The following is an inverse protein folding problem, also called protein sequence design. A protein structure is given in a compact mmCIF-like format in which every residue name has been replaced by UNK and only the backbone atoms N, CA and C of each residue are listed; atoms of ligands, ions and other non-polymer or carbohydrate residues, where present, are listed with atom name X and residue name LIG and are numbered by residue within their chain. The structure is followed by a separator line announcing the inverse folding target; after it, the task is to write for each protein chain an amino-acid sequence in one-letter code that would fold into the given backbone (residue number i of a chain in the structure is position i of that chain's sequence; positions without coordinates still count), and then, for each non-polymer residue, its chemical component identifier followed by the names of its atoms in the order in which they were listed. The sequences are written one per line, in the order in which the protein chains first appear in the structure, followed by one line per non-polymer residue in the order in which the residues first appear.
data_IF_282690498428
#
_entry.id   IF_282690498428
#
_cell.length_a   1.000
_cell.length_b   1.000
_cell.length_c   1.000
_cell.angle_alpha   90.00
_cell.angle_beta   90.00
_cell.angle_gamma   90.00
#
_symmetry.space_group_name_H-M   'P 1'
#
loop_
_entity.id
_entity.type
_entity.pdbx_description
1 polymer ?
#
# COMPACT_ATOMS: atom_id res chain seq x y z
N UNK A 1 10.16 43.77 -9.56
CA UNK A 1 9.33 43.03 -8.92
C UNK A 1 10.11 41.69 -8.26
N UNK A 2 10.57 41.76 -7.28
CA UNK A 2 10.94 40.84 -7.07
C UNK A 2 10.38 40.17 -5.56
N UNK A 3 9.51 39.32 -5.75
CA UNK A 3 8.48 38.79 -4.88
C UNK A 3 9.49 38.37 -3.37
N UNK A 4 9.61 38.69 -2.00
CA UNK A 4 10.21 38.17 -0.98
C UNK A 4 9.86 36.77 -0.91
N UNK A 5 10.64 35.85 -0.68
CA UNK A 5 10.94 34.20 -0.44
C UNK A 5 10.96 34.50 1.32
N UNK A 6 9.62 34.36 1.23
CA UNK A 6 9.63 34.00 2.67
C UNK A 6 10.14 32.87 3.64
N UNK A 7 11.50 33.25 4.59
CA UNK A 7 12.20 32.05 4.70
C UNK A 7 11.68 30.77 5.72
N UNK A 8 10.46 30.67 5.94
CA UNK A 8 9.61 30.18 7.00
C UNK A 8 9.22 28.63 6.24
N UNK A 9 9.47 28.89 5.19
CA UNK A 9 9.18 27.20 3.91
C UNK A 9 10.15 26.39 4.18
N UNK A 10 11.45 26.58 4.20
CA UNK A 10 12.25 25.37 4.33
C UNK A 10 12.11 24.65 5.61
N UNK A 11 12.06 25.07 6.80
CA UNK A 11 12.08 24.41 7.83
C UNK A 11 10.87 23.43 8.08
N UNK A 12 9.60 24.59 7.79
CA UNK A 12 8.28 23.49 7.76
C UNK A 12 8.07 22.54 6.95
N UNK A 13 8.82 22.63 5.53
CA UNK A 13 9.20 21.57 4.63
C UNK A 13 10.16 20.40 5.11
N UNK A 14 10.96 20.63 6.11
CA UNK A 14 12.17 20.07 6.67
C UNK A 14 11.37 18.86 7.52
N UNK A 15 10.64 19.73 8.44
CA UNK A 15 9.88 18.99 9.76
C UNK A 15 8.76 18.22 8.49
N UNK A 16 8.28 18.54 8.12
CA UNK A 16 7.00 17.11 6.94
C UNK A 16 8.10 16.06 6.93
N UNK A 17 8.97 16.30 6.02
CA UNK A 17 9.84 15.28 5.10
C UNK A 17 10.42 14.60 6.74
N UNK A 18 10.73 14.90 8.06
CA UNK A 18 11.45 13.80 8.61
C UNK A 18 9.81 13.16 9.16
N UNK A 19 8.87 14.16 9.84
CA UNK A 19 7.57 13.33 9.99
C UNK A 19 7.30 12.17 8.95
N UNK A 20 7.80 12.01 8.26
CA UNK A 20 6.73 11.33 7.20
C UNK A 20 8.08 10.35 7.50
N UNK A 21 9.09 10.41 7.25
CA UNK A 21 10.18 9.69 7.56
C UNK A 21 10.00 8.74 8.68
N UNK A 22 9.76 9.23 10.08
CA UNK A 22 9.69 8.67 11.39
C UNK A 22 8.58 7.52 10.91
N UNK A 23 7.70 8.10 10.19
CA UNK A 23 6.29 7.24 10.61
C UNK A 23 6.67 5.65 9.59
N UNK A 24 6.74 6.39 8.51
CA UNK A 24 7.27 5.18 7.39
C UNK A 24 8.53 4.10 7.87
N UNK A 25 9.20 4.86 8.77
CA UNK A 25 10.49 3.70 8.71
C UNK A 25 9.49 2.33 9.92
N UNK A 26 8.98 3.20 11.00
CA UNK A 26 7.77 2.39 11.50
C UNK A 26 7.23 1.80 11.08
N UNK A 27 6.60 1.79 10.00
CA UNK A 27 5.48 1.09 9.97
C UNK A 27 5.75 0.45 8.87
N UNK A 28 7.37 -0.21 8.05
CA UNK A 28 8.14 -0.92 7.66
C UNK A 28 8.51 -2.00 8.29
N UNK A 29 9.22 -1.54 9.74
CA UNK A 29 9.74 -2.32 10.25
C UNK A 29 8.19 -3.61 11.18
N UNK A 30 7.16 -3.49 10.96
CA UNK A 30 6.12 -3.95 11.55
C UNK A 30 6.03 -4.94 10.01
N UNK A 31 6.36 -4.99 8.72
CA UNK A 31 5.70 -5.81 7.98
C UNK A 31 6.67 -7.25 7.94
N UNK A 32 7.64 -7.36 9.09
CA UNK A 32 8.76 -8.46 8.41
C UNK A 32 8.04 -10.11 8.56
N UNK A 33 6.99 -10.62 8.68
CA UNK A 33 6.32 -11.62 8.69
C UNK A 33 5.48 -12.45 7.86
N UNK A 34 5.72 -12.34 6.74
CA UNK A 34 5.25 -13.14 5.29
C UNK A 34 3.99 -14.49 5.93
N UNK A 35 3.08 -14.00 5.80
CA UNK A 35 1.92 -14.81 5.84
C UNK A 35 0.78 -14.10 4.91
N UNK A 36 -0.38 -14.68 4.44
CA UNK A 36 -1.20 -13.49 3.75
C UNK A 36 -2.12 -12.89 3.99
N UNK A 37 -2.21 -12.84 5.79
CA UNK A 37 -2.46 -11.48 6.48
C UNK A 37 -1.81 -10.60 6.45
N UNK A 38 -0.52 -10.27 5.74
CA UNK A 38 0.60 -9.66 5.42
C UNK A 38 -0.33 -8.79 4.23
N UNK A 39 -0.12 -9.07 3.63
CA UNK A 39 -1.10 -8.24 2.16
C UNK A 39 -2.35 -7.57 2.89
N UNK A 40 -3.15 -7.70 3.92
CA UNK A 40 -4.28 -7.02 4.21
C UNK A 40 -3.47 -6.21 5.16
N UNK A 41 -2.55 -6.23 5.89
CA UNK A 41 -1.54 -5.38 7.07
C UNK A 41 -1.52 -4.17 6.00
N UNK A 42 -0.85 -4.74 4.79
CA UNK A 42 0.15 -3.38 3.79
C UNK A 42 -0.53 -2.84 3.19
N UNK A 43 -1.98 -3.42 2.71
CA UNK A 43 -3.26 -2.42 2.54
C UNK A 43 -3.50 -1.50 3.73
N UNK A 44 -3.96 -2.09 5.20
CA UNK A 44 -4.41 -0.75 6.33
C UNK A 44 -3.13 -0.22 6.12
N UNK A 45 -1.80 -0.48 6.02
CA UNK A 45 -1.09 0.35 6.34
C UNK A 45 -0.84 2.11 5.23
N UNK A 46 -1.24 1.58 4.38
CA UNK A 46 -0.98 2.25 3.09
C UNK A 46 -2.27 3.42 3.27
N UNK A 47 -3.35 2.41 3.39
CA UNK A 47 -4.53 3.53 4.01
C UNK A 47 -4.47 4.54 5.35
N UNK A 48 -3.99 4.09 5.87
CA UNK A 48 -3.42 5.00 7.69
C UNK A 48 -2.89 5.54 6.77
N UNK A 49 -1.62 5.51 6.16
CA UNK A 49 -0.60 6.88 5.52
C UNK A 49 -1.38 7.93 4.50
N UNK A 50 -1.99 7.30 4.02
CA UNK A 50 -3.34 8.35 3.47
C UNK A 50 -4.00 8.85 4.37
N UNK A 51 -4.45 8.49 5.31
CA UNK A 51 -5.18 9.45 6.46
C UNK A 51 -4.46 10.66 7.26
N UNK A 52 -3.20 9.72 7.48
CA UNK A 52 -2.27 10.95 8.52
C UNK A 52 -1.93 12.05 7.09
N UNK A 53 -1.51 11.56 5.93
CA UNK A 53 -1.53 12.74 4.65
C UNK A 53 -2.30 13.42 4.54
N UNK A 54 -3.30 13.23 4.75
CA UNK A 54 -4.27 14.22 4.17
C UNK A 54 -4.80 15.23 5.57
N UNK A 55 -4.83 14.67 6.79
CA UNK A 55 -4.77 15.63 7.93
C UNK A 55 -3.85 16.40 8.20
N UNK A 56 -2.63 15.91 7.58
CA UNK A 56 -1.37 16.94 7.84
C UNK A 56 -1.05 17.73 7.19
N UNK A 57 -1.73 17.34 5.89
CA UNK A 57 -1.55 18.19 4.81
C UNK A 57 -0.48 18.13 3.82
N UNK A 58 0.17 17.02 3.78
CA UNK A 58 1.31 16.92 2.99
C UNK A 58 1.70 16.50 1.71
N UNK A 59 1.98 17.67 0.86
CA UNK A 59 1.90 18.22 0.10
C UNK A 59 2.62 16.87 -1.11
N UNK A 60 3.53 16.39 -0.40
CA UNK A 60 4.60 15.77 -1.12
C UNK A 60 4.50 14.02 -0.78
N UNK A 61 3.69 13.82 0.23
CA UNK A 61 3.38 12.30 0.93
C UNK A 61 2.39 11.75 -0.36
N UNK A 62 1.44 12.67 -0.32
CA UNK A 62 0.08 13.12 -0.70
C UNK A 62 0.42 12.70 -2.43
N UNK A 63 1.21 13.52 -3.08
CA UNK A 63 1.81 13.38 -4.45
C UNK A 63 2.45 11.90 -4.26
N UNK A 64 3.15 11.62 -3.91
CA UNK A 64 3.54 9.71 -3.73
C UNK A 64 2.48 9.00 -3.95
N UNK A 65 1.76 8.93 -2.83
CA UNK A 65 0.64 7.89 -2.64
C UNK A 65 -0.62 8.14 -4.08
N UNK A 66 -0.66 9.14 -4.61
CA UNK A 66 -1.46 9.26 -5.55
C UNK A 66 -0.92 8.24 -6.85
N UNK A 67 0.30 8.70 -7.19
CA UNK A 67 1.11 7.61 -8.20
C UNK A 67 1.07 6.20 -7.72
N UNK A 68 1.72 5.71 -6.19
CA UNK A 68 1.58 4.62 -5.56
C UNK A 68 0.59 4.03 -5.72
N UNK A 69 -0.71 4.84 -5.34
CA UNK A 69 -2.44 3.88 -5.32
C UNK A 69 -2.38 3.05 -6.65
N UNK A 70 -2.30 3.76 -8.39
CA UNK A 70 -2.78 3.52 -9.30
C UNK A 70 -2.07 2.19 -9.75
N UNK A 71 -0.58 1.93 -9.24
CA UNK A 71 0.10 0.56 -9.51
C UNK A 71 -0.10 -0.35 -8.20
N UNK A 72 -0.39 0.50 -7.20
CA UNK A 72 -0.98 -0.13 -6.26
C UNK A 72 -2.86 -1.82 -6.46
N UNK A 73 -2.88 -1.22 -7.03
CA UNK A 73 -4.72 -2.03 -7.21
C UNK A 73 -3.69 -3.08 -8.63
N UNK A 74 -2.73 -3.19 -9.71
CA UNK A 74 -2.31 -3.65 -10.35
C UNK A 74 -1.50 -5.16 -9.55
N UNK A 75 -0.84 -4.12 -8.48
CA UNK A 75 0.36 -5.40 -8.12
C UNK A 75 -1.10 -5.88 -6.81
N UNK A 76 -1.84 -5.87 -6.32
CA UNK A 76 -2.72 -6.59 -5.70
C UNK A 76 -3.19 -7.67 -6.59
N UNK A 77 -3.88 -7.48 -7.48
CA UNK A 77 -4.31 -8.21 -8.28
C UNK A 77 -3.16 -9.43 -9.22
N UNK A 78 -1.87 -9.00 -8.97
CA UNK A 78 -1.02 -9.60 -9.49
C UNK A 78 -0.52 -11.01 -8.28
N UNK A 79 -0.58 -10.33 -6.84
CA UNK A 79 -0.15 -10.94 -5.82
C UNK A 79 -1.28 -11.86 -5.22
N UNK A 80 -2.38 -11.70 -5.37
CA UNK A 80 -3.82 -12.39 -5.57
C UNK A 80 -3.81 -13.13 -6.54
N UNK A 81 -3.68 -13.38 -7.94
CA UNK A 81 -3.67 -14.32 -8.91
C UNK A 81 -3.48 -15.43 -8.47
N UNK A 82 -2.29 -16.14 -7.84
CA UNK A 82 -1.73 -17.40 -7.25
C UNK A 82 -2.97 -17.99 -6.06
N UNK A 83 -3.59 -17.00 -5.60
CA UNK A 83 -4.62 -17.89 -4.52
C UNK A 83 -5.53 -18.06 -4.93
N UNK A 84 -6.48 -17.31 -6.25
CA UNK A 84 -7.24 -17.60 -7.09
C UNK A 84 -7.22 -18.34 -7.92
N UNK A 85 -5.59 -18.95 -8.79
CA UNK A 85 -5.44 -20.07 -9.74
C UNK A 85 -5.54 -21.62 -8.43
N UNK A 86 -4.86 -20.98 -7.51
CA UNK A 86 -4.86 -22.41 -6.29
C UNK A 86 -6.44 -23.21 -6.14
N UNK A 87 -7.30 -21.99 -6.04
CA UNK A 87 -9.01 -22.05 -5.63
C UNK A 87 -9.59 -23.06 -6.39
N UNK A 88 -9.44 -22.56 -7.77
CA UNK A 88 -9.71 -23.32 -9.19
C UNK A 88 -9.20 -24.51 -9.09
N UNK A 89 -7.83 -25.05 -8.92
CA UNK A 89 -7.43 -26.21 -8.70
C UNK A 89 -7.65 -26.60 -8.04
N UNK A 90 -7.66 -26.92 -7.08
CA UNK A 90 -8.39 -27.34 -5.61
C UNK A 90 -9.58 -28.09 -6.26
N UNK A 91 -10.61 -27.63 -6.52
CA UNK A 91 -11.79 -27.77 -7.19
C UNK A 91 -11.51 -29.21 -7.75
N UNK A 92 -10.98 -28.68 -9.07
CA UNK A 92 -10.88 -29.78 -10.31
C UNK A 92 -10.60 -30.94 -9.41
N UNK A 93 -10.23 -31.35 -9.29
CA UNK A 93 -10.32 -32.60 -8.40
C UNK A 93 -11.81 -33.63 -7.81
N UNK A 94 -12.77 -32.41 -7.79
CA UNK A 94 -13.83 -32.92 -7.19
C UNK A 94 -15.09 -33.29 -8.27
N UNK A 95 -14.72 -32.11 -9.11
CA UNK A 95 -15.35 -32.72 -10.45
C UNK A 95 -15.21 -33.84 -11.16
N UNK A 96 -13.64 -34.25 -11.26
CA UNK A 96 -13.26 -35.69 -11.62
C UNK A 96 -14.09 -36.67 -11.22
N UNK A 97 -14.62 -36.34 -10.52
CA UNK A 97 -15.51 -37.78 -9.32
C UNK A 97 -17.00 -37.91 -9.93
N UNK A 98 -17.33 -37.34 -10.15
CA UNK A 98 -18.88 -36.78 -10.93
C UNK A 98 -19.15 -37.62 -12.06
N UNK A 99 -18.08 -36.90 -12.88
CA UNK A 99 -17.82 -37.76 -14.53
C UNK A 99 -17.78 -39.40 -14.89
N UNK A 100 -17.12 -39.36 -13.72
CA UNK A 100 -16.34 -41.08 -13.60
C UNK A 100 -17.22 -42.74 -13.69
N UNK A 101 -18.59 -41.56 -13.25
CA UNK A 101 -19.53 -42.38 -12.81
C UNK A 101 -20.92 -42.90 -13.78
N UNK A 102 -20.49 -42.02 -14.53
CA UNK A 102 -21.67 -42.44 -15.52
C UNK A 102 -21.02 -43.37 -16.73
#
# INVERSE_FOLDING_TARGET
MVEWIPHYTLITHAIDILLVYLIIYKLLSWLKRTHALDLIKGLFLIFLIFLVSSVLQLTTLNWILEKFTTVLIILVVIIFQPELRRFFRKNRLKWKRIYDHK
#
